data_IF_553619482249
#
_entry.id   IF_553619482249
#
_cell.length_a   1.000
_cell.length_b   1.000
_cell.length_c   1.000
_cell.angle_alpha   90.00
_cell.angle_beta   90.00
_cell.angle_gamma   90.00
#
_symmetry.space_group_name_H-M   'P 1'
#
loop_
_entity.id
_entity.type
_entity.pdbx_description
1 polymer ?
#
# COMPACT_ATOMS: atom_id res chain seq x y z
N UNK A 1 -8.81 5.07 -12.24
CA UNK A 1 -7.77 5.73 -11.90
C UNK A 1 -7.12 5.53 -12.86
N UNK A 2 -5.83 6.41 -13.95
CA UNK A 2 -4.94 5.95 -14.61
C UNK A 2 -3.69 5.82 -14.42
N UNK A 3 -3.31 4.56 -14.64
CA UNK A 3 -2.12 4.05 -13.81
C UNK A 3 -1.01 5.13 -14.29
N UNK A 4 -0.85 5.57 -15.15
CA UNK A 4 0.53 6.57 -14.91
C UNK A 4 0.72 7.44 -13.94
N UNK A 5 -0.65 7.86 -13.73
CA UNK A 5 -0.75 9.08 -12.61
C UNK A 5 -0.92 8.28 -11.43
N UNK A 6 -1.55 6.78 -10.86
CA UNK A 6 -1.14 6.50 -10.23
C UNK A 6 0.57 5.59 -9.71
N UNK A 7 1.02 5.45 -10.95
CA UNK A 7 2.87 5.68 -10.63
C UNK A 7 3.31 6.69 -10.50
N UNK A 8 3.25 7.74 -10.78
CA UNK A 8 3.83 9.10 -11.11
C UNK A 8 3.59 9.26 -8.88
N UNK A 9 2.38 8.72 -8.50
CA UNK A 9 2.24 9.43 -7.14
C UNK A 9 2.43 8.90 -6.48
N UNK A 10 2.96 7.27 -6.30
CA UNK A 10 3.69 6.50 -5.43
C UNK A 10 4.78 6.85 -5.97
N UNK A 11 5.34 7.37 -6.85
CA UNK A 11 7.01 7.59 -6.78
C UNK A 11 7.48 9.20 -6.57
N UNK A 12 6.56 10.02 -6.44
CA UNK A 12 6.93 11.27 -5.99
C UNK A 12 6.54 11.34 -4.64
N UNK A 13 5.39 10.70 -3.58
CA UNK A 13 5.25 11.21 -2.50
C UNK A 13 5.14 10.01 -1.88
N UNK A 14 6.04 9.18 -1.96
CA UNK A 14 6.22 7.86 -1.47
C UNK A 14 7.09 7.41 -0.52
N UNK A 15 7.46 7.22 0.63
CA UNK A 15 8.52 6.83 1.03
C UNK A 15 8.85 4.90 1.15
N UNK A 16 10.23 4.44 1.45
CA UNK A 16 10.50 2.82 1.40
C UNK A 16 10.19 2.36 2.87
N UNK A 17 9.29 1.41 3.29
CA UNK A 17 9.50 0.98 4.69
C UNK A 17 9.60 -0.47 4.06
N UNK A 18 9.69 -1.47 5.48
CA UNK A 18 9.88 -2.99 5.26
C UNK A 18 8.66 -3.41 5.53
N UNK A 19 8.22 -4.40 4.72
CA UNK A 19 7.17 -5.43 4.34
C UNK A 19 7.38 -6.81 5.16
N UNK A 20 6.79 -7.12 6.16
CA UNK A 20 7.39 -8.33 7.07
C UNK A 20 6.10 -8.96 7.08
N UNK A 21 5.93 -10.38 6.76
CA UNK A 21 4.91 -11.03 6.84
C UNK A 21 5.67 -12.30 8.25
N UNK A 22 4.62 -12.61 9.25
CA UNK A 22 5.44 -13.57 10.60
C UNK A 22 5.19 -14.84 9.82
N UNK A 23 6.18 -15.44 10.48
CA UNK A 23 5.78 -17.26 9.63
C UNK A 23 6.77 -17.75 10.63
N UNK A 24 7.36 -18.61 9.64
CA UNK A 24 8.58 -19.95 10.53
C UNK A 24 9.09 -20.00 9.06
N UNK A 25 10.26 -19.97 8.46
CA UNK A 25 10.32 -17.93 8.93
C UNK A 25 9.89 -17.02 8.61
N UNK A 26 10.01 -16.05 9.04
CA UNK A 26 9.32 -14.55 8.67
C UNK A 26 9.94 -14.39 7.19
N UNK A 27 8.96 -13.48 6.32
CA UNK A 27 9.46 -13.37 5.40
C UNK A 27 9.30 -11.82 5.52
N UNK A 28 10.75 -10.77 4.73
CA UNK A 28 10.96 -9.53 4.78
C UNK A 28 11.04 -9.27 3.48
N UNK A 29 10.37 -7.91 2.98
CA UNK A 29 10.72 -7.24 1.87
C UNK A 29 10.47 -5.57 2.00
N UNK A 30 11.00 -5.05 1.16
CA UNK A 30 10.67 -3.33 1.00
C UNK A 30 9.77 -3.11 0.06
N UNK A 31 9.00 -2.41 0.34
CA UNK A 31 8.08 -1.19 -0.51
C UNK A 31 7.87 -0.06 -0.31
N UNK A 32 7.44 0.79 -1.23
CA UNK A 32 6.90 2.11 -1.25
C UNK A 32 5.40 2.10 -1.06
N UNK A 33 5.45 2.88 0.44
CA UNK A 33 3.74 3.52 0.68
C UNK A 33 3.36 4.92 0.55
N UNK A 34 2.64 5.43 0.25
CA UNK A 34 2.16 6.85 0.13
C UNK A 34 0.73 6.89 0.55
N UNK A 35 0.74 7.89 1.47
CA UNK A 35 -0.67 8.47 2.18
C UNK A 35 -1.56 8.99 1.07
N UNK A 36 -2.76 7.99 1.66
CA UNK A 36 -3.91 8.00 0.40
C UNK A 36 -4.71 9.04 0.35
N UNK A 37 -4.32 10.15 1.08
CA UNK A 37 -4.86 11.50 0.42
C UNK A 37 -4.64 12.13 -0.56
N UNK A 38 -3.17 11.33 -1.15
CA UNK A 38 -2.58 12.05 -2.60
C UNK A 38 -3.67 11.62 -3.89
N UNK A 39 -4.22 10.22 -3.79
CA UNK A 39 -4.98 9.35 -4.50
C UNK A 39 -6.55 10.61 -4.75
N UNK A 40 -6.77 11.02 -3.74
CA UNK A 40 -8.89 11.50 -3.46
C UNK A 40 -8.60 11.96 -4.91
N UNK A 41 -8.40 12.80 -5.54
CA UNK A 41 -8.64 13.69 -6.91
C UNK A 41 -8.86 12.46 -7.72
N UNK A 42 -8.52 11.39 -7.96
CA UNK A 42 -7.85 10.39 -8.56
C UNK A 42 -9.05 9.43 -8.99
N UNK A 43 -9.56 9.36 -7.51
CA UNK A 43 -10.50 8.17 -7.06
C UNK A 43 -12.29 8.99 -7.50
N UNK A 44 -11.83 10.43 -7.34
CA UNK A 44 -13.28 11.31 -7.50
C UNK A 44 -13.52 11.21 -5.88
N UNK A 45 -14.86 11.97 -5.96
CA UNK A 45 -15.29 12.63 -4.77
C UNK A 45 -15.67 11.74 -3.23
N UNK A 46 -16.19 10.73 -3.26
CA UNK A 46 -16.05 9.69 -2.58
C UNK A 46 -15.29 9.77 -1.23
N UNK A 47 -15.29 10.03 -0.52
CA UNK A 47 -14.41 9.86 0.61
C UNK A 47 -14.90 9.91 2.15
N UNK A 48 -14.60 8.72 3.06
CA UNK A 48 -15.10 8.56 4.00
C UNK A 48 -13.81 8.92 5.16
N UNK A 49 -14.34 9.66 5.81
CA UNK A 49 -13.63 9.84 7.11
C UNK A 49 -12.77 8.38 7.67
N UNK A 50 -11.62 8.65 7.35
CA UNK A 50 -10.87 6.87 7.58
C UNK A 50 -10.13 7.57 9.16
N UNK A 51 -10.61 6.76 10.12
CA UNK A 51 -9.72 6.81 11.52
C UNK A 51 -8.57 5.84 10.89
N UNK A 52 -7.52 6.33 11.75
CA UNK A 52 -6.42 5.70 11.15
C UNK A 52 -5.03 5.87 10.29
N UNK A 53 -4.60 5.28 10.00
CA UNK A 53 -3.35 5.08 8.61
C UNK A 53 -3.75 4.21 7.60
N UNK A 54 -4.15 5.52 6.80
CA UNK A 54 -4.12 4.81 5.16
C UNK A 54 -3.28 5.18 3.96
N UNK A 55 -2.76 4.07 3.44
CA UNK A 55 -1.46 4.23 2.33
C UNK A 55 -1.96 3.13 1.43
N UNK A 56 -1.33 3.72 0.27
CA UNK A 56 -1.82 3.06 -1.24
C UNK A 56 -0.08 2.13 -1.79
N UNK A 57 -0.27 1.23 -2.05
CA UNK A 57 0.89 0.75 -2.49
C UNK A 57 0.48 0.02 -3.76
N UNK A 58 1.59 0.53 -4.52
CA UNK A 58 1.97 0.02 -5.98
C UNK A 58 2.56 -1.57 -5.85
N UNK A 59 1.85 -2.38 -7.02
CA UNK A 59 2.85 -3.63 -6.99
C UNK A 59 4.05 -3.49 -7.21
N UNK A 60 4.65 -2.40 -8.20
CA UNK A 60 5.89 -2.23 -8.69
C UNK A 60 7.04 -1.72 -7.66
N UNK A 61 5.86 -1.42 -7.06
CA UNK A 61 7.02 -0.62 -5.34
C UNK A 61 7.40 -1.71 -4.84
N UNK A 62 7.31 -3.46 -5.01
CA UNK A 62 7.14 -4.17 -3.47
C UNK A 62 8.45 -4.93 -4.46
N UNK A 63 9.86 -4.96 -3.68
CA UNK A 63 11.04 -5.46 -4.35
C UNK A 63 10.76 -6.87 -4.33
N UNK A 64 10.14 -7.52 -3.69
CA UNK A 64 10.53 -8.91 -4.01
C UNK A 64 8.76 -9.60 -3.36
N UNK A 65 7.79 -9.63 -3.62
CA UNK A 65 6.72 -9.59 -3.31
C UNK A 65 6.29 -11.18 -2.71
N UNK A 66 5.26 -11.18 -1.84
CA UNK A 66 5.03 -12.45 -1.17
C UNK A 66 4.06 -13.17 -2.26
N UNK A 67 3.58 -14.03 -1.96
CA UNK A 67 2.93 -15.01 -2.30
C UNK A 67 1.36 -15.55 -0.86
N UNK A 68 0.60 -14.58 -1.14
CA UNK A 68 -0.27 -13.99 -1.37
C UNK A 68 0.37 -12.32 -1.37
N UNK A 69 0.12 -11.41 -2.21
CA UNK A 69 1.58 -10.25 -1.88
C UNK A 69 1.25 -9.07 -1.07
N UNK A 70 0.34 -9.38 -0.83
CA UNK A 70 -0.45 -8.61 0.99
C UNK A 70 -1.15 -8.98 1.12
N UNK A 71 -1.50 -9.59 3.30
CA UNK A 71 -1.91 -10.34 3.88
C UNK A 71 -2.33 -9.60 4.86
N UNK A 72 -3.56 -9.93 5.89
CA UNK A 72 -4.45 -9.29 6.81
C UNK A 72 -2.98 -10.00 8.15
N UNK A 73 -2.79 -8.38 8.70
CA UNK A 73 -1.74 -9.18 9.78
C UNK A 73 -0.44 -8.76 9.45
N UNK A 74 -0.26 -8.78 7.86
CA UNK A 74 1.41 -8.12 7.70
C UNK A 74 1.60 -7.21 8.74
N UNK A 75 2.98 -6.66 7.96
CA UNK A 75 3.54 -5.55 9.34
C UNK A 75 4.16 -4.48 8.14
N UNK A 76 4.33 -3.15 8.40
CA UNK A 76 5.04 -2.36 7.95
C UNK A 76 6.12 -1.75 8.70
N UNK A 77 7.06 -1.80 9.04
CA UNK A 77 7.84 -1.32 9.64
C UNK A 77 8.66 -0.31 9.13
N UNK A 78 8.73 0.90 9.99
CA UNK A 78 9.29 2.46 9.35
C UNK A 78 9.78 3.19 10.56
N UNK A 79 11.34 3.61 10.45
CA UNK A 79 11.70 4.84 11.66
C UNK A 79 10.65 5.58 12.14
N UNK A 80 10.28 6.31 11.20
CA UNK A 80 9.44 7.59 11.64
C UNK A 80 8.01 7.01 12.05
N UNK A 81 7.23 6.54 11.37
CA UNK A 81 6.09 5.54 11.66
C UNK A 81 5.92 4.45 12.81
N UNK A 82 6.71 4.21 13.00
CA UNK A 82 6.54 2.90 13.96
C UNK A 82 6.24 1.40 13.03
N UNK A 83 5.93 0.52 14.12
CA UNK A 83 5.64 -0.76 13.41
C UNK A 83 3.64 -0.40 13.35
N UNK A 84 3.17 -0.77 12.25
CA UNK A 84 2.17 -0.67 11.72
C UNK A 84 1.13 -2.32 10.91
N UNK A 85 0.66 -2.77 11.94
CA UNK A 85 -0.29 -3.61 11.40
C UNK A 85 -1.17 -3.81 10.14
N UNK A 86 -1.07 -4.63 8.86
CA UNK A 86 -2.26 -4.12 8.23
C UNK A 86 -3.61 -4.61 8.55
N UNK A 87 -4.75 -3.88 8.99
CA UNK A 87 -5.92 -4.89 9.27
C UNK A 87 -7.15 -4.79 8.18
N UNK A 88 -6.93 -3.78 6.64
CA UNK A 88 -7.61 -3.90 5.96
C UNK A 88 -6.65 -3.79 4.67
N UNK A 89 -7.32 -4.63 3.15
CA UNK A 89 -6.46 -4.50 2.34
C UNK A 89 -7.68 -4.21 0.86
N UNK A 90 -7.84 -3.33 0.13
CA UNK A 90 -8.53 -2.98 -1.12
C UNK A 90 -7.91 -2.92 -1.96
N UNK A 91 -7.92 -3.71 -2.90
CA UNK A 91 -7.64 -3.82 -4.32
C UNK A 91 -7.95 -2.94 -5.44
N UNK A 92 -6.89 -2.46 -6.23
CA UNK A 92 -6.78 -1.31 -7.01
C UNK A 92 -6.85 -1.89 -8.55
N UNK A 93 -7.39 -1.61 -9.70
CA UNK A 93 -7.70 -2.28 -10.54
C UNK A 93 -7.19 -0.90 -12.04
N UNK A 94 -6.10 -1.17 -13.04
CA UNK A 94 -6.39 -0.32 -14.02
C UNK A 94 -7.84 -0.84 -14.75
N UNK A 95 -7.94 -0.01 -15.40
CA UNK A 95 -9.07 -0.24 -16.99
C UNK A 95 -9.16 -1.46 -17.79
N UNK A 96 -8.13 -2.18 -17.70
CA UNK A 96 -7.91 -3.81 -18.35
C UNK A 96 -8.19 -4.40 -17.14
N UNK A 97 -8.66 -4.59 -15.76
CA UNK A 97 -8.30 -4.99 -14.61
C UNK A 97 -7.50 -5.96 -14.18
N UNK A 98 -6.44 -5.40 -14.70
CA UNK A 98 -5.65 -6.02 -14.02
C UNK A 98 -5.30 -5.22 -12.32
N UNK A 99 -4.51 -5.75 -11.43
CA UNK A 99 -4.50 -5.10 -10.49
C UNK A 99 -2.86 -4.27 -10.29
N UNK A 100 -3.07 -2.74 -9.97
CA UNK A 100 -2.23 -1.85 -10.09
C UNK A 100 -1.20 -1.61 -8.58
N UNK A 101 -2.50 -2.08 -7.71
CA UNK A 101 -1.79 -2.01 -6.10
C UNK A 101 -3.15 -2.18 -5.12
N UNK A 102 -2.66 -1.59 -3.60
CA UNK A 102 -3.79 -1.79 -3.05
C UNK A 102 -3.76 -0.60 -2.08
N UNK A 103 -4.93 0.06 -1.79
CA UNK A 103 -5.28 0.90 -0.61
C UNK A 103 -5.53 -0.27 0.64
N UNK A 104 -4.24 -0.03 1.69
CA UNK A 104 -4.03 -0.32 3.04
C UNK A 104 -4.65 -0.12 4.23
N UNK A 105 -5.06 -0.03 5.39
CA UNK A 105 -5.36 0.50 6.38
C UNK A 105 -5.04 0.28 7.32
N UNK A 106 -3.99 0.47 8.32
CA UNK A 106 -3.04 0.14 9.20
C UNK A 106 -3.72 0.44 10.60
N UNK A 107 -2.95 -0.12 11.83
CA UNK A 107 -3.56 0.06 13.03
C UNK A 107 -2.19 0.14 13.57
#
# INVERSE_FOLDING_TARGET
MVREAFNTLTKIHSRTVTLKRLGSPDLTTTCRITPSNYFRNLEGPSHTTIKGREFVMSLDSISAPFSPVLKRGDKLEDIQLGNMAIDEIIEMYDFGGAIMGWRVRCE
#
